data_IF_539563519297
#
_entry.id   IF_539563519297
#
_cell.length_a   1.000
_cell.length_b   1.000
_cell.length_c   1.000
_cell.angle_alpha   90.00
_cell.angle_beta   90.00
_cell.angle_gamma   90.00
#
_symmetry.space_group_name_H-M   'P 1'
#
loop_
_entity.id
_entity.type
_entity.pdbx_description
1 polymer ?
#
# COMPACT_ATOMS: atom_id res chain seq x y z
N UNK A 1 -33.04 84.49 7.10
CA UNK A 1 -33.21 82.96 8.40
C UNK A 1 -33.95 82.25 7.82
N UNK A 2 -35.04 81.74 6.56
CA UNK A 2 -36.00 81.20 6.96
C UNK A 2 -35.16 79.71 5.56
N UNK A 3 -33.98 80.28 5.27
CA UNK A 3 -33.23 79.36 3.95
C UNK A 3 -32.37 78.44 4.78
N UNK A 4 -32.11 79.01 5.85
CA UNK A 4 -30.99 78.21 7.17
C UNK A 4 -31.73 77.46 7.99
N UNK A 5 -32.55 77.79 7.95
CA UNK A 5 -33.64 76.75 9.33
C UNK A 5 -34.55 75.20 8.29
N UNK A 6 -34.22 75.89 6.71
CA UNK A 6 -34.78 74.26 5.74
C UNK A 6 -33.54 72.89 6.06
N UNK A 7 -32.35 74.11 5.62
CA UNK A 7 -30.78 73.27 5.73
C UNK A 7 -30.67 72.52 6.39
N UNK A 8 -30.72 73.02 7.96
CA UNK A 8 -30.95 72.58 9.40
C UNK A 8 -31.88 71.17 9.55
N UNK A 9 -33.01 71.66 8.85
CA UNK A 9 -34.07 70.57 8.56
C UNK A 9 -33.79 69.28 7.52
N UNK A 10 -33.42 69.78 6.50
CA UNK A 10 -32.67 68.35 6.19
C UNK A 10 -31.64 67.40 6.14
N UNK A 11 -30.84 68.43 6.74
CA UNK A 11 -29.62 67.97 7.30
C UNK A 11 -30.11 67.31 8.18
N UNK A 12 -30.64 67.57 9.10
CA UNK A 12 -31.29 66.51 10.42
C UNK A 12 -31.72 65.05 10.14
N UNK A 13 -32.62 65.01 9.14
CA UNK A 13 -33.31 64.00 8.86
C UNK A 13 -32.46 63.06 8.29
N UNK A 14 -31.75 63.71 6.97
CA UNK A 14 -30.27 63.16 6.35
C UNK A 14 -29.45 62.36 7.41
N UNK A 15 -28.95 62.75 8.63
CA UNK A 15 -28.42 62.32 9.60
C UNK A 15 -28.90 61.42 10.64
N UNK A 16 -30.57 61.47 11.41
CA UNK A 16 -31.28 60.50 11.36
C UNK A 16 -31.48 58.93 10.12
N UNK A 17 -31.63 59.44 8.70
CA UNK A 17 -31.75 58.08 8.01
C UNK A 17 -30.64 57.49 7.86
N UNK A 18 -29.60 58.17 8.02
CA UNK A 18 -28.05 57.39 8.11
C UNK A 18 -27.81 56.98 9.01
N UNK A 19 -28.44 57.03 10.32
CA UNK A 19 -27.87 56.20 11.46
C UNK A 19 -28.41 55.20 11.68
N UNK A 20 -30.32 55.31 10.97
CA UNK A 20 -31.31 54.16 10.90
C UNK A 20 -30.59 52.98 9.84
N UNK A 21 -29.75 53.50 8.85
CA UNK A 21 -29.16 52.27 8.52
C UNK A 21 -28.29 51.51 9.05
N UNK A 22 -27.43 52.60 9.86
CA UNK A 22 -26.49 52.12 10.31
C UNK A 22 -26.77 50.56 11.60
N UNK A 23 -27.70 51.36 12.05
CA UNK A 23 -28.29 49.98 13.31
C UNK A 23 -28.62 49.23 12.46
N UNK A 24 -29.28 49.35 11.22
CA UNK A 24 -30.30 47.75 10.64
C UNK A 24 -28.95 46.91 10.28
N UNK A 25 -27.84 47.86 9.91
CA UNK A 25 -27.07 46.86 9.30
C UNK A 25 -26.08 46.10 11.15
N UNK A 26 -25.58 46.85 11.76
CA UNK A 26 -25.40 46.29 12.90
C UNK A 26 -25.97 45.14 13.60
N UNK A 27 -27.56 45.72 13.44
CA UNK A 27 -28.21 44.63 13.60
C UNK A 27 -28.00 43.70 12.96
N UNK A 28 -28.00 43.76 11.47
CA UNK A 28 -27.66 42.32 10.76
C UNK A 28 -26.74 41.62 10.78
N UNK A 29 -25.43 42.16 11.55
CA UNK A 29 -23.71 41.80 11.52
C UNK A 29 -24.27 40.58 13.09
N UNK A 30 -24.91 41.76 13.69
CA UNK A 30 -24.84 40.46 15.28
C UNK A 30 -26.15 39.69 15.60
N UNK A 31 -27.15 39.70 14.11
CA UNK A 31 -27.81 38.37 13.89
C UNK A 31 -27.47 36.92 13.39
N UNK A 32 -26.37 37.57 12.06
CA UNK A 32 -25.70 36.73 11.65
C UNK A 32 -24.01 36.36 12.01
N UNK A 33 -23.93 37.23 13.33
CA UNK A 33 -22.28 36.74 13.55
C UNK A 33 -21.27 37.07 12.79
N UNK A 34 -21.48 38.12 11.70
CA UNK A 34 -20.70 37.77 10.30
C UNK A 34 -20.77 39.40 10.44
N UNK A 35 -19.05 40.05 10.17
CA UNK A 35 -18.70 41.40 9.81
C UNK A 35 -19.18 41.42 8.33
N UNK A 36 -19.00 40.69 7.28
CA UNK A 36 -18.92 40.75 6.29
C UNK A 36 -19.98 39.71 5.56
N UNK A 37 -21.16 39.72 5.09
CA UNK A 37 -22.03 39.53 4.62
C UNK A 37 -22.10 39.75 2.83
N UNK A 38 -21.95 40.60 2.12
CA UNK A 38 -22.29 40.93 0.70
C UNK A 38 -20.67 41.25 0.49
N UNK A 39 -19.97 41.02 -0.77
CA UNK A 39 -18.96 42.10 -1.29
C UNK A 39 -18.84 43.31 -1.33
N UNK A 40 -19.65 43.78 -1.20
CA UNK A 40 -20.00 45.68 -1.29
C UNK A 40 -19.50 46.26 0.52
N UNK A 41 -19.76 45.07 1.20
CA UNK A 41 -19.34 45.55 2.67
C UNK A 41 -18.06 45.85 2.36
N UNK A 42 -17.16 44.73 2.16
CA UNK A 42 -15.70 44.78 2.21
C UNK A 42 -14.90 43.71 1.20
N UNK A 43 -14.38 44.15 0.41
CA UNK A 43 -14.47 43.47 -1.04
C UNK A 43 -13.66 43.01 -0.86
N UNK A 44 -11.88 43.72 0.13
CA UNK A 44 -10.82 42.63 0.25
C UNK A 44 -11.10 41.35 1.38
N UNK A 45 -12.22 41.26 2.49
CA UNK A 45 -12.43 39.93 3.28
C UNK A 45 -12.86 39.79 2.17
N UNK A 46 -14.14 39.94 1.92
CA UNK A 46 -14.96 38.75 0.97
C UNK A 46 -13.83 37.98 -0.20
N UNK A 47 -12.93 38.67 -0.88
CA UNK A 47 -12.03 37.86 -1.13
C UNK A 47 -10.89 37.01 -0.83
N UNK A 48 -10.67 37.41 0.54
CA UNK A 48 -10.02 36.56 1.82
C UNK A 48 -10.60 35.50 2.02
N UNK A 49 -11.99 35.42 2.23
CA UNK A 49 -13.41 34.47 2.81
C UNK A 49 -13.51 33.46 1.67
N UNK A 50 -13.55 34.20 0.42
CA UNK A 50 -13.79 32.90 -0.64
C UNK A 50 -12.15 32.37 -1.11
N UNK A 51 -11.34 32.67 -0.72
CA UNK A 51 -10.30 32.15 -1.09
C UNK A 51 -9.82 31.19 0.00
N UNK A 52 -10.17 31.38 1.17
CA UNK A 52 -10.49 30.59 1.98
C UNK A 52 -10.95 29.05 1.87
N UNK A 53 -12.05 29.66 1.78
CA UNK A 53 -13.68 28.33 1.26
C UNK A 53 -13.48 27.66 -0.12
N UNK A 54 -12.26 28.21 -0.95
CA UNK A 54 -12.24 27.41 -2.00
C UNK A 54 -10.94 26.29 -1.65
N UNK A 55 -9.41 27.09 -0.43
CA UNK A 55 -8.96 25.96 -0.24
C UNK A 55 -9.57 24.86 0.75
N UNK A 56 -10.69 24.62 1.61
CA UNK A 56 -11.38 24.42 2.64
C UNK A 56 -11.96 23.14 1.35
N UNK A 57 -12.58 23.64 0.67
CA UNK A 57 -12.98 22.61 -0.76
C UNK A 57 -11.67 21.97 -0.97
N UNK A 58 -10.94 22.10 -1.44
CA UNK A 58 -9.56 21.18 -1.91
C UNK A 58 -9.53 20.68 -0.56
N UNK A 59 -9.28 20.65 0.25
CA UNK A 59 -8.68 20.27 1.37
C UNK A 59 -9.89 18.81 1.84
N UNK A 60 -11.00 19.13 1.78
CA UNK A 60 -12.50 18.15 1.84
C UNK A 60 -12.34 16.96 0.66
N UNK A 61 -11.96 17.62 -0.46
CA UNK A 61 -11.93 16.74 -1.53
C UNK A 61 -10.64 15.89 -1.51
N UNK A 62 -9.57 15.91 -1.03
CA UNK A 62 -7.85 15.56 -0.26
C UNK A 62 -8.49 14.43 0.97
N UNK A 63 -8.76 14.84 1.88
CA UNK A 63 -9.61 14.06 2.91
C UNK A 63 -10.48 13.02 2.60
N UNK A 64 -11.10 12.91 1.41
CA UNK A 64 -12.23 11.89 0.80
C UNK A 64 -11.34 10.67 -0.12
N UNK A 65 -10.50 11.47 -0.51
CA UNK A 65 -9.28 10.80 -1.51
C UNK A 65 -8.62 9.92 -0.54
N UNK A 66 -7.65 10.60 0.49
CA UNK A 66 -7.45 9.76 1.27
C UNK A 66 -7.79 8.58 1.89
N UNK A 67 -9.46 9.01 3.09
CA UNK A 67 -9.95 8.36 3.22
C UNK A 67 -10.12 6.88 2.16
N UNK A 68 -10.32 6.87 1.30
CA UNK A 68 -10.25 6.01 -0.58
C UNK A 68 -9.05 5.19 -0.22
N UNK A 69 -7.69 5.58 -0.27
CA UNK A 69 -6.94 5.31 -0.41
C UNK A 69 -6.37 4.65 1.12
N UNK A 70 -6.71 4.70 2.42
CA UNK A 70 -6.49 3.75 3.95
C UNK A 70 -7.40 3.08 3.42
N UNK A 71 -8.51 2.87 3.28
CA UNK A 71 -9.18 1.73 3.03
C UNK A 71 -8.94 0.64 2.40
N UNK A 72 -8.59 1.15 1.07
CA UNK A 72 -7.86 -0.11 0.38
C UNK A 72 -6.72 -0.49 0.71
N UNK A 73 -5.72 0.39 1.24
CA UNK A 73 -4.56 -0.38 2.03
C UNK A 73 -4.62 -1.20 3.32
N UNK A 74 -5.46 -0.88 4.09
CA UNK A 74 -6.00 -1.22 5.26
C UNK A 74 -6.29 -2.87 4.51
N UNK A 75 -7.78 -2.71 4.09
CA UNK A 75 -8.06 -4.25 2.81
C UNK A 75 -6.83 -4.75 2.38
N UNK A 76 -6.00 -4.42 1.78
CA UNK A 76 -4.94 -5.03 0.64
C UNK A 76 -4.16 -5.94 1.95
N UNK A 77 -3.64 -4.93 3.18
CA UNK A 77 -2.79 -6.00 4.05
C UNK A 77 -3.40 -6.99 4.92
N UNK A 78 -4.72 -6.31 5.21
CA UNK A 78 -5.14 -7.71 6.02
C UNK A 78 -5.32 -9.34 4.88
N UNK A 79 -5.78 -9.09 3.65
CA UNK A 79 -5.30 -10.06 2.55
C UNK A 79 -4.09 -9.97 2.01
N UNK A 80 -3.13 -9.92 2.35
CA UNK A 80 -1.59 -10.17 2.45
C UNK A 80 -1.50 -10.83 3.60
N UNK A 81 -1.93 -10.64 4.99
CA UNK A 81 -2.08 -11.17 6.40
C UNK A 81 -2.57 -12.61 6.36
N UNK A 82 -4.15 -12.65 5.55
CA UNK A 82 -4.83 -14.03 5.93
C UNK A 82 -3.99 -14.90 4.73
N UNK A 83 -2.73 -14.13 3.36
CA UNK A 83 -2.55 -15.34 2.04
C UNK A 83 -1.09 -15.64 3.11
N UNK A 84 -0.67 -14.77 4.09
CA UNK A 84 0.64 -15.52 4.66
C UNK A 84 0.41 -16.45 5.58
N UNK A 85 -0.57 -16.42 6.44
CA UNK A 85 -1.42 -17.30 7.46
C UNK A 85 -2.08 -18.82 6.10
N UNK A 86 -2.03 -18.99 5.08
CA UNK A 86 -2.48 -19.80 4.42
C UNK A 86 -1.06 -20.67 4.35
N UNK A 87 -0.08 -19.78 3.50
CA UNK A 87 1.20 -19.87 3.41
C UNK A 87 1.85 -20.65 4.56
N UNK A 88 1.42 -20.39 5.40
CA UNK A 88 2.37 -21.14 6.70
C UNK A 88 1.32 -22.34 6.56
N UNK A 89 0.32 -22.79 6.90
CA UNK A 89 -0.35 -23.89 6.92
C UNK A 89 0.03 -24.66 5.68
N UNK A 90 0.06 -24.57 4.41
CA UNK A 90 1.07 -25.10 3.02
C UNK A 90 2.27 -25.28 3.62
N UNK A 91 2.86 -24.62 3.95
CA UNK A 91 4.18 -24.73 5.01
C UNK A 91 4.23 -26.10 5.41
N UNK A 92 3.21 -26.22 6.92
CA UNK A 92 3.29 -27.26 7.99
C UNK A 92 2.78 -28.50 6.98
N UNK A 93 2.22 -28.36 6.12
CA UNK A 93 1.80 -29.62 5.21
C UNK A 93 2.75 -30.39 4.84
N UNK A 94 3.97 -29.47 3.82
CA UNK A 94 4.91 -29.80 3.26
C UNK A 94 6.06 -30.31 3.95
N UNK A 95 6.48 -29.95 5.48
CA UNK A 95 6.81 -30.27 6.58
C UNK A 95 6.56 -31.88 6.65
N UNK A 96 5.41 -32.10 7.04
CA UNK A 96 4.79 -33.25 6.90
C UNK A 96 4.63 -34.57 5.76
N UNK A 97 4.73 -33.82 4.56
CA UNK A 97 5.10 -34.62 3.39
C UNK A 97 6.51 -34.65 3.54
N UNK A 98 7.39 -34.09 4.00
CA UNK A 98 8.92 -34.58 4.28
C UNK A 98 8.77 -36.28 4.97
N UNK A 99 7.78 -36.56 5.74
CA UNK A 99 7.76 -37.59 6.43
C UNK A 99 8.25 -39.12 5.88
N UNK A 100 9.23 -39.63 5.69
CA UNK A 100 8.87 -40.74 4.75
C UNK A 100 8.61 -41.77 4.77
N UNK A 101 7.83 -41.87 5.93
CA UNK A 101 7.36 -43.53 5.97
C UNK A 101 5.59 -43.07 5.73
N UNK A 102 5.49 -42.09 5.18
CA UNK A 102 4.00 -42.16 4.50
C UNK A 102 4.14 -42.72 2.91
N UNK A 103 2.80 -42.68 3.29
CA UNK A 103 2.20 -43.66 1.69
C UNK A 103 2.14 -42.85 0.43
N UNK A 104 2.07 -43.32 -0.59
CA UNK A 104 1.74 -42.34 -1.32
C UNK A 104 0.08 -42.09 -1.71
N UNK A 105 -0.51 -42.91 -0.85
CA UNK A 105 -2.20 -42.49 -0.24
C UNK A 105 -2.05 -41.66 0.62
N UNK A 106 -1.55 -41.47 1.94
CA UNK A 106 -1.52 -40.57 2.77
C UNK A 106 -1.05 -39.42 1.96
N UNK A 107 0.31 -39.20 1.08
CA UNK A 107 0.85 -37.95 0.39
C UNK A 107 -0.42 -37.74 -0.51
N UNK A 108 -0.83 -37.98 -1.01
CA UNK A 108 -2.00 -37.76 -1.92
C UNK A 108 -3.29 -36.81 -0.91
N UNK A 109 -3.77 -37.35 0.03
CA UNK A 109 -4.74 -36.61 0.92
C UNK A 109 -3.78 -35.15 1.53
N UNK A 110 -2.54 -34.93 1.36
CA UNK A 110 -1.85 -33.74 1.59
C UNK A 110 -1.72 -32.45 0.61
N UNK A 111 -1.82 -33.37 -0.75
CA UNK A 111 -2.01 -32.71 -2.27
C UNK A 111 -3.25 -32.31 -2.10
N UNK A 112 -4.81 -32.94 -1.56
CA UNK A 112 -5.51 -32.47 -1.81
C UNK A 112 -6.15 -31.44 -0.44
N UNK A 113 -5.17 -31.11 1.08
CA UNK A 113 -5.28 -30.14 1.67
C UNK A 113 -4.28 -28.58 0.97
N UNK A 114 -3.26 -28.78 0.25
CA UNK A 114 -2.93 -28.37 -0.49
C UNK A 114 -3.62 -27.34 -1.32
N UNK A 115 -4.42 -28.30 -2.17
CA UNK A 115 -5.32 -27.83 -3.42
C UNK A 115 -6.66 -26.98 -2.65
N UNK A 116 -6.89 -27.16 -1.33
CA UNK A 116 -7.78 -26.34 -0.69
C UNK A 116 -7.18 -25.30 -0.42
N UNK A 117 -6.36 -25.15 0.16
CA UNK A 117 -5.09 -23.92 0.64
C UNK A 117 -4.45 -23.04 -1.06
N UNK A 118 -4.73 -23.55 -2.00
CA UNK A 118 -4.39 -22.97 -2.87
C UNK A 118 -5.83 -21.84 -3.51
N UNK A 119 -6.69 -22.96 -3.48
CA UNK A 119 -8.06 -22.20 -4.05
C UNK A 119 -8.64 -21.30 -2.96
N UNK A 120 -8.74 -21.46 -1.69
CA UNK A 120 -8.48 -20.27 -0.79
C UNK A 120 -7.63 -18.79 -1.07
N UNK A 121 -6.23 -18.85 -1.41
CA UNK A 121 -5.06 -18.01 -2.12
C UNK A 121 -5.90 -17.60 -3.17
N UNK A 122 -6.14 -17.74 -3.90
CA UNK A 122 -7.07 -17.75 -5.27
C UNK A 122 -8.13 -16.86 -5.16
N UNK A 123 -8.78 -17.02 -4.49
CA UNK A 123 -10.21 -15.91 -3.43
C UNK A 123 -9.44 -15.14 -2.85
N UNK A 124 -8.45 -15.51 -2.26
CA UNK A 124 -7.77 -13.53 -1.47
C UNK A 124 -7.25 -12.84 -2.77
N UNK A 125 -6.60 -13.70 -3.91
CA UNK A 125 -5.75 -12.56 -4.61
C UNK A 125 -6.67 -11.93 -5.83
N UNK A 126 -8.03 -12.42 -5.50
CA UNK A 126 -9.18 -11.76 -6.00
C UNK A 126 -10.14 -11.30 -5.16
N UNK A 127 -9.84 -10.60 -4.13
CA UNK A 127 -10.65 -10.36 -3.15
C UNK A 127 -11.06 -8.63 -4.01
N UNK A 128 -12.43 -8.42 -3.91
CA UNK A 128 -12.83 -7.41 -4.22
C UNK A 128 -12.24 -5.89 -3.28
N UNK A 129 -12.24 -4.94 -4.00
CA UNK A 129 -12.10 -3.58 -3.55
C UNK A 129 -13.61 -2.88 -2.55
N UNK A 130 -14.71 -3.63 -2.75
CA UNK A 130 -15.82 -3.25 -2.49
C UNK A 130 -16.40 -1.57 -3.63
N UNK A 131 -15.75 -1.20 -4.46
CA UNK A 131 -16.05 -0.14 -5.26
C UNK A 131 -16.53 -0.62 -6.71
N UNK A 132 -16.21 -2.06 -6.93
CA UNK A 132 -16.20 -2.48 -8.34
C UNK A 132 -15.36 -3.06 -8.74
N UNK A 133 -14.08 -2.91 -8.31
CA UNK A 133 -12.68 -3.60 -8.42
C UNK A 133 -11.84 -4.50 -7.29
N UNK A 134 -10.63 -4.91 -8.05
CA UNK A 134 -9.86 -5.64 -6.98
C UNK A 134 -8.70 -4.90 -6.22
N UNK A 135 -8.55 -4.93 -5.09
CA UNK A 135 -7.30 -4.88 -4.22
C UNK A 135 -6.09 -4.86 -5.24
N UNK A 136 -5.93 -6.36 -5.93
CA UNK A 136 -4.40 -6.48 -6.26
C UNK A 136 -4.65 -6.28 -7.73
N UNK A 137 -5.65 -5.70 -8.50
CA UNK A 137 -5.52 -5.51 -9.75
C UNK A 137 -4.40 -4.30 -10.66
N UNK A 138 -3.28 -3.87 -10.23
CA UNK A 138 -2.90 -2.75 -10.54
C UNK A 138 -2.90 -1.71 -10.69
N UNK A 139 -3.18 -1.35 -12.20
CA UNK A 139 -3.90 0.05 -12.77
C UNK A 139 -5.09 -0.34 -12.71
N UNK A 140 -5.58 -1.18 -11.88
CA UNK A 140 -7.46 -1.03 -11.90
C UNK A 140 -8.01 -2.21 -13.24
N UNK A 141 -8.80 -2.73 -12.69
CA UNK A 141 -9.70 -3.55 -13.92
C UNK A 141 -11.28 -4.11 -13.14
N UNK A 142 -12.00 -4.16 -13.63
CA UNK A 142 -13.51 -4.99 -13.32
C UNK A 142 -13.57 -6.27 -13.53
N UNK A 143 -12.34 -6.57 -14.08
CA UNK A 143 -12.49 -8.29 -13.96
C UNK A 143 -11.23 -8.70 -13.34
N UNK A 144 -11.74 -10.20 -12.44
CA UNK A 144 -10.87 -11.00 -11.77
C UNK A 144 -9.12 -10.30 -12.44
N UNK A 145 -8.30 -10.73 -11.22
CA UNK A 145 -6.60 -9.90 -12.06
C UNK A 145 -5.87 -11.20 -12.18
N UNK A 146 -6.64 -12.59 -11.23
CA UNK A 146 -5.99 -13.77 -11.22
C UNK A 146 -6.78 -14.65 -11.92
N UNK A 147 -6.92 -15.16 -12.83
CA UNK A 147 -7.37 -16.49 -13.94
C UNK A 147 -6.34 -17.74 -14.06
N UNK A 148 -6.94 -19.29 -13.44
CA UNK A 148 -6.69 -20.18 -13.50
C UNK A 148 -6.96 -20.93 -14.53
N UNK A 149 -5.68 -20.85 -15.40
CA UNK A 149 -5.78 -21.36 -16.36
C UNK A 149 -5.27 -22.70 -16.91
N UNK A 150 -4.90 -23.45 -17.92
CA UNK A 150 -4.30 -25.02 -17.92
C UNK A 150 -2.88 -24.87 -17.42
N UNK A 151 -1.96 -23.34 -17.64
CA UNK A 151 -0.89 -23.23 -17.41
C UNK A 151 -0.25 -23.10 -16.30
N UNK A 152 -1.53 -22.98 -15.14
CA UNK A 152 -1.46 -22.93 -14.14
C UNK A 152 -2.42 -20.92 -13.67
N UNK A 153 -1.75 -20.70 -12.73
CA UNK A 153 -2.83 -19.04 -12.27
C UNK A 153 -1.87 -18.31 -12.85
N UNK A 154 -2.38 -17.17 -13.58
CA UNK A 154 -1.72 -15.91 -13.92
C UNK A 154 -2.37 -14.90 -13.87
N UNK A 155 -1.37 -13.82 -13.29
CA UNK A 155 -1.77 -12.37 -13.42
C UNK A 155 -2.31 -12.20 -14.62
N UNK A 156 -3.27 -11.40 -14.93
CA UNK A 156 -4.21 -10.80 -16.40
C UNK A 156 -4.60 -9.56 -16.48
N UNK A 157 -4.29 -8.77 -14.95
CA UNK A 157 -4.64 -7.38 -14.70
C UNK A 157 -2.81 -6.41 -15.72
N UNK A 158 -2.97 -5.32 -15.64
CA UNK A 158 -1.96 -4.40 -15.65
C UNK A 158 -0.99 -4.08 -14.67
N UNK A 159 0.20 -4.11 -14.79
CA UNK A 159 0.97 -3.98 -13.48
C UNK A 159 0.95 -2.63 -13.39
N UNK A 160 1.84 -1.65 -12.34
CA UNK A 160 1.51 -0.64 -11.55
C UNK A 160 0.33 -0.42 -10.83
N UNK A 161 -0.17 0.77 -10.32
CA UNK A 161 -0.65 1.23 -9.01
C UNK A 161 -1.90 2.31 -10.07
N UNK A 162 -3.04 2.15 -8.79
CA UNK A 162 -3.89 3.49 -9.24
C UNK A 162 -3.83 4.83 -8.40
N UNK A 163 -3.90 6.04 -8.63
CA UNK A 163 -3.23 7.15 -7.96
C UNK A 163 -4.49 8.31 -8.15
N UNK A 164 -4.79 8.73 -7.28
CA UNK A 164 -5.67 9.99 -7.15
C UNK A 164 -4.90 10.89 -8.20
N UNK A 165 -6.03 11.09 -8.59
CA UNK A 165 -5.77 12.51 -9.28
C UNK A 165 -5.79 14.16 -9.02
N UNK A 166 -5.47 14.24 -7.68
CA UNK A 166 -5.48 15.23 -7.29
C UNK A 166 -3.66 15.54 -6.84
N UNK A 167 -3.53 16.99 -6.04
CA UNK A 167 -1.87 17.33 -6.00
C UNK A 167 -1.23 16.11 -5.21
N UNK A 168 -1.90 15.74 -3.91
CA UNK A 168 -1.16 14.60 -3.46
C UNK A 168 -2.11 13.06 -3.93
N UNK A 169 -1.04 12.72 -4.88
CA UNK A 169 -1.12 11.01 -5.55
C UNK A 169 -1.22 10.17 -4.59
N UNK A 170 -2.58 9.64 -4.13
CA UNK A 170 -2.60 8.45 -2.94
C UNK A 170 -2.61 7.58 -3.78
N UNK A 171 -2.08 6.09 -3.55
CA UNK A 171 -2.35 4.83 -3.95
C UNK A 171 -4.15 4.23 -3.65
N UNK A 172 -4.65 3.87 -4.54
CA UNK A 172 -5.68 3.43 -4.52
C UNK A 172 -5.59 1.39 -4.95
N UNK A 173 -4.91 0.80 -5.13
CA UNK A 173 -4.61 -0.35 -5.51
C UNK A 173 -2.81 -1.00 -5.43
N UNK A 174 -2.84 -2.73 -5.36
CA UNK A 174 -1.68 -2.98 -5.04
C UNK A 174 -1.12 -3.44 -6.48
N UNK A 175 -0.21 -3.35 -6.65
CA UNK A 175 0.07 -4.10 -7.99
C UNK A 175 0.13 -5.65 -7.42
N UNK A 176 -0.38 -6.56 -7.91
CA UNK A 176 -0.88 -8.02 -8.04
C UNK A 176 0.03 -8.72 -8.12
N UNK A 177 1.05 -8.31 -9.34
CA UNK A 177 1.77 -9.26 -10.05
C UNK A 177 2.96 -9.04 -9.32
N UNK A 178 3.54 -8.06 -8.77
CA UNK A 178 4.80 -7.93 -7.65
C UNK A 178 4.38 -8.62 -6.51
N UNK A 179 3.08 -8.84 -5.70
CA UNK A 179 3.08 -9.18 -4.79
C UNK A 179 2.70 -10.84 -4.37
N UNK A 180 2.05 -11.14 -6.26
CA UNK A 180 2.32 -12.73 -6.10
C UNK A 180 2.81 -13.72 -7.04
N UNK A 181 3.57 -12.85 -7.77
CA UNK A 181 4.24 -13.39 -9.17
C UNK A 181 5.63 -13.28 -9.39
N UNK A 182 6.47 -12.25 -8.29
CA UNK A 182 7.61 -11.94 -8.96
C UNK A 182 8.30 -12.10 -7.12
N UNK A 183 8.26 -13.10 -6.19
CA UNK A 183 9.18 -13.36 -5.31
C UNK A 183 10.42 -13.51 -5.69
N UNK A 184 11.68 -13.49 -5.04
CA UNK A 184 13.06 -14.11 -5.34
C UNK A 184 13.11 -15.46 -5.70
N UNK A 185 13.54 -16.25 -6.14
CA UNK A 185 13.20 -17.51 -6.29
C UNK A 185 14.90 -18.00 -5.66
N UNK A 186 14.56 -19.13 -5.36
CA UNK A 186 16.06 -19.91 -4.31
C UNK A 186 16.12 -19.39 -2.69
N UNK A 187 17.36 -19.50 -2.56
CA UNK A 187 17.76 -18.97 -0.90
C UNK A 187 17.38 -17.34 -0.87
N UNK A 188 17.73 -16.38 -1.93
CA UNK A 188 17.48 -15.27 -2.17
C UNK A 188 19.02 -15.02 -3.14
N UNK A 189 20.13 -16.05 -3.56
CA UNK A 189 20.61 -16.02 -4.32
C UNK A 189 20.94 -16.94 -5.48
N UNK A 190 20.72 -18.22 -5.44
CA UNK A 190 20.71 -18.50 -6.05
C UNK A 190 19.42 -20.27 -5.81
N UNK A 191 19.55 -21.15 -6.82
CA UNK A 191 18.25 -21.59 -6.96
C UNK A 191 19.08 -23.01 -7.36
N UNK A 192 19.04 -24.09 -5.87
CA UNK A 192 19.55 -25.69 -6.57
C UNK A 192 18.73 -26.30 -6.71
N UNK A 193 19.25 -27.63 -7.48
CA UNK A 193 17.94 -28.44 -8.35
C UNK A 193 19.06 -29.70 -8.41
N UNK A 194 18.47 -31.09 -7.98
CA UNK A 194 18.54 -32.44 -8.59
C UNK A 194 18.48 -32.09 -10.13
N UNK A 195 19.60 -32.69 -10.94
CA UNK A 195 18.99 -33.13 -12.24
C UNK A 195 19.21 -34.47 -12.89
N UNK A 196 18.41 -35.12 -14.22
CA UNK A 196 18.32 -36.36 -14.55
C UNK A 196 20.05 -36.67 -14.86
N UNK A 197 20.11 -37.87 -14.48
CA UNK A 197 21.67 -38.59 -14.65
C UNK A 197 21.28 -38.83 -16.04
N UNK A 198 22.30 -38.77 -17.11
CA UNK A 198 22.46 -38.90 -18.13
C UNK A 198 23.08 -40.51 -18.46
N UNK A 199 23.64 -40.84 -17.70
CA UNK A 199 24.65 -42.35 -17.61
C UNK A 199 23.39 -43.21 -16.66
N UNK A 200 22.67 -43.07 -16.29
CA UNK A 200 21.47 -44.14 -15.66
C UNK A 200 20.92 -45.06 -16.60
N UNK A 201 21.05 -46.24 -16.24
CA UNK A 201 20.01 -47.27 -17.65
C UNK A 201 18.37 -47.77 -17.04
N UNK A 202 17.31 -46.92 -17.62
CA UNK A 202 17.43 -46.28 -18.69
C UNK A 202 17.97 -44.85 -18.71
N UNK A 203 18.97 -44.24 -19.30
CA UNK A 203 19.04 -42.53 -19.22
C UNK A 203 18.18 -41.67 -18.91
N UNK A 204 18.29 -40.88 -17.96
CA UNK A 204 17.71 -39.56 -17.90
C UNK A 204 16.77 -40.07 -16.49
N UNK A 205 17.42 -40.79 -15.81
CA UNK A 205 16.59 -41.07 -14.39
C UNK A 205 16.53 -39.90 -13.26
N UNK A 206 15.92 -39.83 -12.71
CA UNK A 206 16.25 -38.87 -11.24
C UNK A 206 17.56 -39.25 -11.04
N UNK A 207 18.29 -38.07 -10.15
CA UNK A 207 19.60 -38.20 -9.46
C UNK A 207 19.09 -39.09 -8.16
N UNK A 208 20.10 -39.93 -7.67
CA UNK A 208 20.23 -40.82 -6.27
C UNK A 208 20.35 -40.29 -5.29
N UNK A 209 21.38 -38.68 -5.40
CA UNK A 209 21.34 -37.74 -4.45
C UNK A 209 20.17 -36.67 -4.40
N UNK A 210 20.28 -35.76 -3.41
CA UNK A 210 20.06 -34.55 -3.49
C UNK A 210 20.46 -33.38 -3.08
N UNK A 211 20.40 -32.44 -3.50
CA UNK A 211 21.15 -31.07 -3.16
C UNK A 211 20.65 -29.98 -1.86
N UNK A 212 21.05 -29.55 -1.43
CA UNK A 212 20.39 -28.27 0.13
C UNK A 212 20.16 -27.54 -1.01
N UNK A 213 19.79 -26.26 -0.14
CA UNK A 213 19.39 -24.84 -0.75
C UNK A 213 20.71 -24.20 -1.02
N UNK A 214 21.76 -24.46 -0.06
CA UNK A 214 22.92 -23.80 -0.08
C UNK A 214 22.77 -22.79 0.66
N UNK A 215 24.31 -22.18 0.90
CA UNK A 215 24.29 -20.12 1.18
C UNK A 215 25.39 -19.74 0.59
N UNK A 216 25.26 -18.28 1.17
CA UNK A 216 26.41 -17.46 0.62
C UNK A 216 27.23 -17.70 1.83
N UNK A 217 28.44 -18.12 1.53
CA UNK A 217 29.43 -17.92 2.89
C UNK A 217 30.72 -16.37 2.16
N UNK A 218 30.41 -16.04 1.13
CA UNK A 218 31.34 -14.22 0.82
C UNK A 218 30.54 -13.79 -0.24
N UNK A 219 29.91 -13.00 -0.07
CA UNK A 219 28.82 -11.98 -1.40
C UNK A 219 30.23 -11.46 -2.31
N UNK A 220 31.14 -11.69 -1.47
CA UNK A 220 31.84 -10.74 -2.66
C UNK A 220 32.72 -11.69 -3.92
N UNK A 221 32.75 -12.81 -3.96
CA UNK A 221 33.01 -13.66 -4.70
C UNK A 221 31.93 -14.19 -5.73
N UNK A 222 30.63 -13.42 -5.41
CA UNK A 222 29.21 -14.13 -6.17
C UNK A 222 29.52 -13.66 -7.99
N UNK A 223 29.91 -15.08 -8.87
CA UNK A 223 30.05 -14.60 -10.07
C UNK A 223 28.81 -14.41 -10.77
N UNK A 224 27.60 -15.37 -10.46
CA UNK A 224 26.16 -14.58 -11.37
C UNK A 224 26.29 -15.73 -12.21
N UNK A 225 27.18 -16.64 -12.30
CA UNK A 225 27.27 -17.68 -13.48
C UNK A 225 26.10 -19.34 -12.96
N UNK A 226 25.73 -19.83 -14.16
CA UNK A 226 25.00 -21.12 -13.91
C UNK A 226 26.02 -22.42 -13.56
N UNK A 227 26.40 -23.04 -12.78
CA UNK A 227 27.07 -24.21 -12.34
C UNK A 227 26.02 -25.24 -12.42
N UNK A 228 26.83 -26.62 -12.91
CA UNK A 228 26.47 -27.65 -12.79
C UNK A 228 27.67 -28.38 -11.86
N UNK A 229 27.58 -29.09 -11.00
CA UNK A 229 27.91 -30.12 -10.11
C UNK A 229 27.50 -31.42 -10.62
N UNK A 230 28.55 -32.20 -11.07
CA UNK A 230 28.64 -33.68 -11.54
C UNK A 230 29.57 -34.87 -10.52
N UNK A 231 28.39 -35.78 -10.29
CA UNK A 231 29.31 -37.19 -9.43
C UNK A 231 29.69 -37.60 -10.46
N UNK A 232 31.06 -38.31 -10.44
CA UNK A 232 32.17 -39.80 -11.19
C UNK A 232 32.15 -40.03 -9.93
N UNK A 233 32.43 -41.59 -10.40
CA UNK A 233 32.65 -42.90 -9.98
C UNK A 233 31.70 -44.20 -9.15
N UNK A 234 31.80 -45.01 -9.28
CA UNK A 234 30.96 -46.43 -8.63
C UNK A 234 31.30 -46.36 -7.25
N UNK A 235 32.74 -46.60 -6.60
CA UNK A 235 32.91 -47.18 -5.74
C UNK A 235 32.15 -45.65 -4.48
N UNK A 236 31.69 -45.96 -3.67
CA UNK A 236 31.53 -44.59 -2.57
C UNK A 236 32.27 -43.58 -2.12
N UNK A 237 33.58 -44.85 -1.81
CA UNK A 237 34.71 -44.08 -0.94
C UNK A 237 35.90 -43.17 -2.20
N UNK A 238 35.68 -43.80 -3.51
CA UNK A 238 36.42 -42.94 -4.47
C UNK A 238 35.66 -42.25 -5.35
N UNK A 239 34.27 -41.78 -5.02
CA UNK A 239 33.99 -41.15 -5.63
C UNK A 239 34.10 -39.30 -5.52
N UNK A 240 34.65 -38.42 -7.08
CA UNK A 240 34.64 -38.09 -7.37
C UNK A 240 33.50 -36.66 -7.66
N UNK A 241 33.27 -35.40 -7.45
CA UNK A 241 32.69 -33.84 -7.72
C UNK A 241 33.44 -33.45 -8.95
N UNK A 242 32.92 -32.12 -9.95
CA UNK A 242 33.35 -31.77 -10.95
C UNK A 242 32.34 -30.33 -10.58
N UNK A 243 32.84 -29.00 -11.12
CA UNK A 243 32.03 -28.27 -10.81
C UNK A 243 32.69 -27.56 -12.32
N UNK A 244 31.29 -26.59 -12.95
CA UNK A 244 31.55 -26.62 -14.62
C UNK A 244 30.65 -25.55 -14.35
N UNK A 245 30.79 -24.31 -15.21
CA UNK A 245 32.12 -24.19 -15.72
C UNK A 245 33.50 -24.11 -14.32
N UNK A 246 34.25 -23.85 -14.66
CA UNK A 246 35.56 -24.24 -13.02
C UNK A 246 35.55 -22.91 -12.31
N UNK A 247 35.44 -22.71 -11.04
CA UNK A 247 35.31 -21.58 -10.49
C UNK A 247 36.69 -20.76 -10.17
N UNK A 248 36.16 -19.07 -10.63
CA UNK A 248 37.15 -18.21 -10.73
C UNK A 248 37.49 -17.69 -9.79
N UNK A 249 37.69 -18.21 -8.06
CA UNK A 249 38.01 -17.74 -7.18
C UNK A 249 39.45 -18.62 -6.40
N UNK A 250 39.78 -19.21 -7.89
CA UNK A 250 40.67 -20.24 -7.00
C UNK A 250 40.44 -21.81 -6.52
N UNK A 251 38.88 -21.37 -6.07
CA UNK A 251 38.47 -23.11 -5.66
C UNK A 251 39.34 -24.03 -6.22
N UNK A 252 39.16 -25.14 -5.53
CA UNK A 252 39.20 -26.53 -6.53
C UNK A 252 37.89 -26.81 -7.38
N UNK A 253 38.04 -26.70 -8.60
CA UNK A 253 36.84 -27.37 -9.84
C UNK A 253 36.69 -28.63 -9.56
N UNK A 254 37.61 -29.71 -9.01
CA UNK A 254 37.34 -31.06 -8.80
C UNK A 254 37.65 -31.60 -7.48
N UNK A 255 37.25 -32.23 -6.99
CA UNK A 255 37.32 -32.75 -5.31
C UNK A 255 36.87 -34.66 -5.09
N UNK A 256 37.74 -35.13 -3.95
CA UNK A 256 36.83 -35.96 -3.57
C UNK A 256 35.57 -36.20 -2.87
N UNK A 257 34.37 -37.19 -3.28
CA UNK A 257 32.73 -36.51 -3.32
C UNK A 257 32.63 -37.30 -1.42
N UNK A 258 32.04 -36.66 -0.27
CA UNK A 258 31.59 -37.70 0.26
C UNK A 258 30.34 -37.32 0.25
N UNK A 259 29.40 -38.18 0.75
CA UNK A 259 27.91 -37.67 0.98
C UNK A 259 27.64 -36.49 2.07
N UNK A 260 27.10 -35.47 2.40
CA UNK A 260 26.94 -34.41 3.39
C UNK A 260 27.69 -33.53 3.70
N UNK A 261 28.78 -33.43 2.95
CA UNK A 261 30.22 -32.86 3.26
C UNK A 261 29.62 -31.58 2.29
N UNK A 262 30.08 -30.37 2.93
CA UNK A 262 29.76 -28.80 2.36
C UNK A 262 30.91 -28.33 0.75
N UNK A 263 30.58 -28.75 -0.24
CA UNK A 263 30.94 -27.78 -1.50
C UNK A 263 30.80 -26.57 -1.57
N UNK A 264 32.50 -25.55 -1.51
CA UNK A 264 32.32 -24.30 -1.47
C UNK A 264 33.12 -23.79 -2.64
N UNK A 265 32.27 -23.00 -3.50
CA UNK A 265 33.11 -22.11 -4.51
C UNK A 265 32.60 -21.19 -4.44
N UNK A 266 33.51 -19.96 -5.14
CA UNK A 266 33.08 -18.52 -5.84
C UNK A 266 31.90 -18.24 -4.64
N UNK A 267 32.22 -18.20 -3.49
CA UNK A 267 31.64 -17.68 -2.52
C UNK A 267 29.92 -18.37 -2.28
N UNK A 268 29.69 -19.26 -2.79
CA UNK A 268 28.63 -20.01 -2.09
C UNK A 268 29.19 -21.68 -1.35
N UNK A 269 28.53 -21.95 -0.99
CA UNK A 269 28.25 -23.80 -0.46
C UNK A 269 27.07 -24.30 -0.40
N UNK A 270 27.14 -25.29 -0.78
CA UNK A 270 26.11 -26.47 -1.14
C UNK A 270 26.82 -27.70 -0.69
N UNK A 271 25.38 -29.00 -0.18
CA UNK A 271 25.60 -30.07 0.47
C UNK A 271 24.97 -30.94 -0.25
N UNK A 272 25.70 -32.28 -0.73
CA UNK A 272 25.33 -33.14 -1.77
C UNK A 272 24.86 -34.29 -0.71
N UNK A 273 23.91 -34.80 -0.52
CA UNK A 273 23.28 -35.82 0.49
C UNK A 273 22.77 -37.14 -0.08
N UNK A 274 22.40 -37.90 0.43
CA UNK A 274 21.65 -39.20 0.36
C UNK A 274 23.19 -40.56 -0.47
N UNK A 275 22.99 -40.76 -1.48
CA UNK A 275 23.86 -41.90 -1.93
C UNK A 275 23.85 -41.87 -3.71
N UNK A 276 24.68 -40.59 -4.17
CA UNK A 276 24.39 -40.48 -5.54
C UNK A 276 25.24 -41.49 -5.87
N UNK A 277 25.14 -41.08 -7.69
CA UNK A 277 25.80 -42.65 -8.60
C UNK A 277 26.22 -41.93 -9.75
N UNK A 278 27.43 -42.67 -10.16
CA UNK A 278 28.00 -41.93 -11.39
C UNK A 278 27.02 -41.08 -12.40
N UNK A 279 27.40 -40.12 -12.43
CA UNK A 279 26.67 -39.53 -13.38
C UNK A 279 25.66 -38.44 -12.95
N UNK A 280 24.94 -38.49 -11.89
CA UNK A 280 24.15 -37.49 -10.78
C UNK A 280 24.50 -36.33 -11.43
N UNK A 281 23.59 -35.74 -11.57
CA UNK A 281 24.18 -34.17 -11.69
C UNK A 281 23.28 -33.08 -10.95
N UNK A 282 23.64 -32.09 -10.72
CA UNK A 282 23.24 -31.18 -9.82
C UNK A 282 22.85 -29.61 -10.17
N UNK A 283 22.28 -29.11 -10.64
CA UNK A 283 22.48 -27.18 -11.34
C UNK A 283 21.87 -26.41 -9.90
N UNK A 284 22.79 -25.74 -10.23
CA UNK A 284 22.59 -23.89 -9.35
C UNK A 284 22.80 -23.28 -10.64
N UNK A 285 21.62 -22.57 -10.34
CA UNK A 285 21.04 -20.71 -11.10
C UNK A 285 21.12 -20.23 -10.09
N UNK A 286 21.70 -18.52 -10.38
CA UNK A 286 21.27 -17.38 -10.02
C UNK A 286 19.60 -17.30 -9.98
N UNK A 287 19.18 -16.82 -8.43
CA UNK A 287 17.82 -16.30 -8.18
C UNK A 287 17.77 -15.36 -9.57
N UNK A 288 16.03 -15.57 -9.33
CA UNK A 288 15.43 -14.60 -10.07
C UNK A 288 14.15 -14.08 -9.66
N UNK A 289 13.50 -12.93 -10.11
CA UNK A 289 12.37 -12.55 -9.58
C UNK A 289 10.88 -13.11 -10.66
N UNK A 290 11.05 -14.12 -10.62
CA UNK A 290 9.95 -15.17 -11.55
C UNK A 290 9.15 -15.63 -10.85
N UNK A 291 9.44 -16.16 -8.83
CA UNK A 291 8.55 -17.29 -8.43
C UNK A 291 7.49 -16.75 -8.04
N UNK A 292 6.30 -17.54 -8.80
CA UNK A 292 5.11 -17.27 -8.68
C UNK A 292 4.53 -18.30 -7.34
N UNK A 293 3.37 -17.62 -6.56
CA UNK A 293 2.43 -18.23 -5.00
C UNK A 293 2.39 -19.67 -5.67
N UNK A 294 0.87 -19.42 -6.72
CA UNK A 294 0.22 -20.80 -7.45
C UNK A 294 1.20 -21.77 -7.82
N UNK A 295 2.51 -21.06 -8.65
CA UNK A 295 3.30 -22.28 -9.68
C UNK A 295 4.05 -22.79 -8.42
N UNK A 296 4.04 -22.39 -7.28
CA UNK A 296 4.96 -23.02 -5.98
C UNK A 296 4.05 -24.47 -5.38
N UNK A 297 2.89 -23.55 -5.42
CA UNK A 297 1.78 -24.42 -4.55
C UNK A 297 1.35 -26.12 -5.81
N UNK A 298 0.78 -25.45 -7.15
CA UNK A 298 0.52 -26.68 -8.12
C UNK A 298 2.02 -27.50 -8.32
N UNK A 299 3.25 -26.90 -8.00
CA UNK A 299 4.13 -27.87 -8.33
C UNK A 299 4.12 -29.07 -7.06
N UNK A 300 4.04 -28.94 -5.92
CA UNK A 300 4.13 -29.11 -4.65
C UNK A 300 2.78 -30.16 -4.55
N UNK A 301 1.49 -29.73 -4.99
CA UNK A 301 0.46 -30.99 -5.37
C UNK A 301 0.71 -31.88 -6.46
N UNK A 302 1.43 -31.94 -7.82
CA UNK A 302 1.60 -32.67 -8.58
C UNK A 302 2.97 -33.22 -8.35
N UNK A 303 4.18 -33.04 -7.65
CA UNK A 303 4.87 -34.00 -7.04
C UNK A 303 4.52 -34.37 -5.64
N UNK A 304 3.23 -34.29 -5.21
CA UNK A 304 3.05 -35.44 -3.51
C UNK A 304 1.87 -36.22 -4.51
N UNK A 305 1.37 -35.82 -5.70
CA UNK A 305 0.52 -37.26 -6.42
C UNK A 305 0.96 -38.30 -7.54
N UNK A 306 2.24 -37.73 -8.02
CA UNK A 306 3.17 -38.77 -8.57
C UNK A 306 3.77 -39.98 -7.56
N UNK A 307 2.97 -41.26 -7.95
CA UNK A 307 3.51 -42.46 -7.42
C UNK A 307 4.85 -42.75 -7.31
N UNK A 308 5.03 -43.34 -6.47
CA UNK A 308 6.32 -44.38 -6.40
C UNK A 308 7.82 -43.76 -6.45
N UNK A 309 7.71 -42.78 -5.66
CA UNK A 309 8.96 -41.84 -6.01
C UNK A 309 9.95 -42.00 -4.54
N UNK A 310 10.72 -42.21 -5.01
CA UNK A 310 11.97 -42.45 -4.11
C UNK A 310 12.21 -41.62 -2.78
N UNK A 311 12.48 -41.85 -2.21
CA UNK A 311 12.98 -41.33 -0.64
C UNK A 311 13.96 -39.94 -0.80
N UNK A 312 14.42 -40.15 -1.83
CA UNK A 312 15.87 -38.80 -2.21
C UNK A 312 15.16 -37.68 -3.10
N UNK A 313 13.79 -38.49 -4.61
CA UNK A 313 13.10 -37.57 -4.85
C UNK A 313 11.93 -36.52 -3.64
N UNK A 314 11.64 -37.35 -2.78
CA UNK A 314 10.86 -36.94 -2.00
C UNK A 314 11.52 -35.95 -1.09
N UNK A 315 12.46 -36.15 -0.44
CA UNK A 315 13.92 -35.19 -0.06
C UNK A 315 14.01 -33.89 -0.65
N UNK A 316 14.82 -34.33 -2.16
CA UNK A 316 14.62 -32.94 -2.64
C UNK A 316 13.57 -32.50 -3.27
N UNK A 317 12.54 -32.77 -3.13
CA UNK A 317 11.05 -31.63 -3.97
C UNK A 317 10.70 -31.29 -2.18
N UNK A 318 10.55 -31.53 -1.39
CA UNK A 318 9.97 -31.18 -0.06
C UNK A 318 11.35 -30.00 0.32
N UNK A 319 12.21 -30.36 0.19
CA UNK A 319 13.30 -29.39 0.38
C UNK A 319 13.38 -27.60 -1.02
N UNK A 320 13.01 -28.25 -2.14
CA UNK A 320 12.82 -27.36 -3.13
C UNK A 320 11.60 -26.30 -2.54
N UNK A 321 10.46 -27.10 -2.60
CA UNK A 321 9.13 -26.61 -2.30
C UNK A 321 8.77 -25.45 -0.83
N UNK A 322 9.57 -26.78 0.33
CA UNK A 322 9.79 -25.21 1.61
C UNK A 322 10.89 -24.27 1.12
N UNK A 323 11.75 -24.06 0.83
CA UNK A 323 12.97 -23.41 -0.07
C UNK A 323 11.85 -21.85 -0.66
N UNK A 324 10.79 -22.75 -1.74
CA UNK A 324 10.26 -22.00 -2.37
C UNK A 324 9.01 -20.82 -1.16
N UNK A 325 8.45 -21.90 -0.97
CA UNK A 325 7.32 -21.06 -0.04
C UNK A 325 7.55 -20.50 1.18
N UNK A 326 8.86 -20.57 1.67
CA UNK A 326 9.91 -19.52 2.53
C UNK A 326 10.17 -18.38 1.60
N UNK A 327 10.44 -18.09 0.60
CA UNK A 327 10.52 -17.05 -0.32
C UNK A 327 9.14 -16.35 -0.94
N UNK A 328 8.52 -17.11 -1.17
CA UNK A 328 7.29 -16.52 -1.32
C UNK A 328 6.58 -15.89 -0.39
N UNK A 329 6.57 -16.19 0.95
CA UNK A 329 6.00 -15.91 2.29
C UNK A 329 6.75 -14.28 2.54
N UNK A 330 8.35 -14.58 2.18
CA UNK A 330 9.13 -13.58 2.14
C UNK A 330 8.72 -12.26 1.53
N UNK A 331 8.29 -12.52 0.09
CA UNK A 331 7.80 -11.22 -0.61
C UNK A 331 6.19 -10.76 -0.23
N UNK A 332 5.69 -11.66 0.07
CA UNK A 332 4.43 -11.14 0.95
C UNK A 332 4.69 -10.39 2.20
N UNK A 333 5.45 -10.53 3.30
CA UNK A 333 5.93 -9.76 4.28
C UNK A 333 6.39 -8.60 3.77
N UNK A 334 7.29 -8.49 2.44
CA UNK A 334 7.98 -7.23 2.78
C UNK A 334 6.81 -6.45 1.82
N UNK A 335 6.03 -7.01 0.56
CA UNK A 335 4.39 -6.38 0.11
C UNK A 335 3.88 -5.47 1.65
N UNK A 336 3.60 -6.43 2.39
CA UNK A 336 3.05 -5.59 3.48
C UNK A 336 3.63 -4.81 4.17
N UNK A 337 4.80 -4.83 4.38
CA UNK A 337 5.47 -3.75 4.74
C UNK A 337 5.71 -2.81 3.97
N UNK A 338 5.80 -2.99 2.61
CA UNK A 338 5.60 -1.53 1.88
C UNK A 338 4.05 -0.75 2.08
N UNK A 339 2.82 -1.86 2.10
CA UNK A 339 1.95 -1.05 2.41
C UNK A 339 1.59 -0.55 3.63
N UNK A 340 2.14 -1.24 4.78
CA UNK A 340 2.40 -0.84 5.98
C UNK A 340 3.45 0.91 6.45
N UNK A 341 4.36 0.90 4.89
CA UNK A 341 5.10 2.51 5.27
C UNK A 341 3.95 3.31 4.60
N UNK A 342 3.30 2.65 3.64
CA UNK A 342 2.10 3.74 3.04
C UNK A 342 1.02 4.43 3.92
N UNK A 343 0.49 3.53 4.84
CA UNK A 343 -0.27 3.85 5.76
C UNK A 343 0.27 5.00 6.88
N UNK A 344 1.54 4.29 7.35
CA UNK A 344 2.02 5.75 7.91
C UNK A 344 2.07 7.26 7.17
N UNK A 345 2.35 7.02 5.63
CA UNK A 345 2.51 8.11 5.07
C UNK A 345 1.36 8.88 4.87
N UNK A 346 -0.04 7.87 4.44
CA UNK A 346 -1.31 8.81 4.83
C UNK A 346 -1.99 9.48 6.27
N UNK A 347 -1.22 8.46 7.20
CA UNK A 347 -1.68 9.07 8.82
C UNK A 347 -0.66 10.34 8.76
N UNK A 348 0.39 10.72 8.41
CA UNK A 348 1.11 12.00 7.84
C UNK A 348 0.31 13.01 7.02
N UNK A 349 0.21 12.92 6.34
CA UNK A 349 -1.09 13.48 5.00
C UNK A 349 -2.37 14.05 5.69
N UNK A 350 -3.12 13.30 6.19
CA UNK A 350 -3.98 13.49 7.37
C UNK A 350 -4.01 14.86 8.30
N UNK A 351 -2.80 14.18 8.90
CA UNK A 351 -2.27 15.42 9.74
C UNK A 351 -2.09 16.93 9.05
N UNK A 352 -1.74 16.85 8.25
CA UNK A 352 -1.17 18.06 7.22
C UNK A 352 -1.99 18.24 6.83
N UNK A 353 -3.63 17.94 5.57
CA UNK A 353 -4.90 18.02 5.69
C UNK A 353 -5.48 18.89 6.73
N UNK A 354 -5.63 18.07 8.31
CA UNK A 354 -6.04 18.51 8.94
C UNK A 354 -5.83 20.04 9.49
N UNK A 355 -4.21 20.26 9.66
CA UNK A 355 -3.64 21.79 9.96
C UNK A 355 -4.24 22.62 9.11
N UNK A 356 -4.02 22.36 7.49
CA UNK A 356 -4.46 22.96 6.20
C UNK A 356 -6.18 23.29 6.62
N UNK A 357 -6.67 22.32 7.02
CA UNK A 357 -8.19 22.62 7.28
C UNK A 357 -8.51 23.86 8.20
N UNK A 358 -8.10 23.61 9.52
CA UNK A 358 -8.01 24.25 10.69
C UNK A 358 -7.41 25.97 10.26
N UNK A 359 -6.59 26.09 9.08
CA UNK A 359 -5.97 27.23 8.92
C UNK A 359 -7.06 27.85 7.74
N UNK A 360 -7.18 27.55 6.83
CA UNK A 360 -8.38 27.72 6.35
C UNK A 360 -9.34 28.71 7.07
N UNK A 361 -10.39 27.64 8.18
CA UNK A 361 -11.31 28.15 8.23
C UNK A 361 -10.67 28.96 9.41
N UNK A 362 -9.57 29.49 9.99
CA UNK A 362 -9.29 30.34 10.59
C UNK A 362 -9.01 32.10 9.83
N UNK A 363 -8.90 31.68 8.74
CA UNK A 363 -8.64 32.77 7.48
C UNK A 363 -9.73 33.06 7.28
N UNK A 364 -10.85 32.06 7.15
CA UNK A 364 -12.22 32.56 6.75
C UNK A 364 -12.95 33.26 7.94
N UNK A 365 -12.73 32.85 9.21
CA UNK A 365 -13.30 33.69 10.53
C UNK A 365 -12.73 35.26 10.50
N UNK A 366 -11.21 35.09 10.53
CA UNK A 366 -11.23 36.20 10.62
C UNK A 366 -11.43 37.42 9.39
N UNK A 367 -11.67 36.63 7.99
CA UNK A 367 -12.26 37.62 7.24
C UNK A 367 -13.59 38.04 7.56
N UNK A 368 -13.86 37.27 7.79
CA UNK A 368 -15.95 37.30 7.80
C UNK A 368 -16.62 37.14 9.15
N UNK A 369 -16.09 37.14 10.11
CA UNK A 369 -16.77 36.75 11.54
C UNK A 369 -16.87 38.04 12.16
N UNK A 370 -17.74 38.41 13.50
CA UNK A 370 -17.64 40.15 13.99
C UNK A 370 -17.38 39.31 15.27
N UNK A 371 -16.38 40.32 15.84
CA UNK A 371 -16.54 40.54 17.35
C UNK A 371 -17.50 40.76 17.85
N UNK A 372 -18.29 39.63 18.53
CA UNK A 372 -19.88 39.75 18.92
C UNK A 372 -20.03 41.10 20.57
N UNK A 373 -18.49 41.25 21.43
CA UNK A 373 -18.75 41.93 22.36
C UNK A 373 -18.49 43.59 21.62
N UNK A 374 -17.75 43.45 20.69
CA UNK A 374 -17.11 44.89 20.38
C UNK A 374 -18.70 45.25 19.46
N UNK A 375 -19.06 44.21 18.66
CA UNK A 375 -20.48 44.81 17.96
C UNK A 375 -21.50 45.47 18.83
N UNK A 376 -22.02 44.40 20.22
CA UNK A 376 -22.91 44.84 20.84
C UNK A 376 -22.67 45.80 21.54
N UNK A 377 -21.36 46.62 21.81
CA UNK A 377 -21.55 47.70 22.31
C UNK A 377 -21.17 48.62 21.47
N UNK A 378 -20.83 48.74 20.25
CA UNK A 378 -20.96 49.63 19.55
C UNK A 378 -22.42 49.72 18.85
N UNK A 379 -23.25 48.86 19.07
CA UNK A 379 -24.70 48.70 18.59
C UNK A 379 -25.33 49.58 19.90
N UNK A 380 -24.99 49.36 21.05
CA UNK A 380 -25.76 49.91 22.13
C UNK A 380 -25.69 51.62 22.42
N UNK A 381 -24.09 52.04 21.81
CA UNK A 381 -23.61 53.23 21.56
C UNK A 381 -24.54 54.04 20.64
N UNK A 382 -24.63 52.98 19.59
CA UNK A 382 -25.48 53.73 18.52
C UNK A 382 -27.03 54.20 18.47
N UNK A 383 -27.58 52.92 19.19
CA UNK A 383 -29.19 52.74 19.52
C UNK A 383 -28.93 54.38 20.45
N UNK A 384 -28.08 54.46 21.72
CA UNK A 384 -28.44 55.64 22.57
C UNK A 384 -28.13 56.95 21.57
N UNK A 385 -27.21 57.18 20.74
CA UNK A 385 -27.06 57.67 19.86
C UNK A 385 -28.00 58.18 19.44
N UNK A 386 -28.51 57.65 18.22
CA UNK A 386 -29.86 57.56 17.57
C UNK A 386 -31.14 58.17 18.13
N UNK A 387 -31.48 57.57 19.60
CA UNK A 387 -32.41 57.47 20.73
C UNK A 387 -32.11 59.45 21.00
N UNK A 388 -30.82 59.82 21.62
CA UNK A 388 -30.53 60.85 22.11
C UNK A 388 -31.06 62.07 20.29
N UNK A 389 -30.49 61.72 19.69
CA UNK A 389 -30.80 62.31 17.91
C UNK A 389 -32.69 62.40 17.80
N UNK A 390 -33.25 61.51 18.14
CA UNK A 390 -34.59 61.81 18.08
C UNK A 390 -35.06 62.98 19.11
N UNK A 391 -34.51 62.57 20.39
CA UNK A 391 -34.92 63.67 21.44
C UNK A 391 -34.50 65.21 21.26
N UNK A 392 -33.38 65.34 20.36
CA UNK A 392 -32.60 66.58 20.22
C UNK A 392 -33.21 67.24 19.18
N UNK A 393 -33.57 66.40 17.86
CA UNK A 393 -34.74 67.02 16.66
C UNK A 393 -36.13 67.19 17.45
N UNK A 394 -36.47 66.15 18.31
CA UNK A 394 -38.06 66.56 18.20
C UNK A 394 -38.05 68.37 19.48
N UNK A 395 -37.23 68.42 20.00
CA UNK A 395 -36.46 69.55 20.43
C UNK A 395 -36.60 70.88 19.74
N UNK A 396 -35.68 70.34 18.95
CA UNK A 396 -35.63 71.63 18.09
C UNK A 396 -36.85 72.00 17.34
N UNK A 397 -37.77 71.08 17.00
CA UNK A 397 -39.05 71.18 16.24
C UNK A 397 -39.73 71.93 16.97
N UNK A 398 -39.95 71.68 18.44
CA UNK A 398 -40.83 72.55 19.40
C UNK A 398 -40.59 73.74 19.11
N UNK A 399 -39.15 73.94 19.38
CA UNK A 399 -38.68 75.28 19.80
C UNK A 399 -38.98 76.24 18.42
N UNK A 400 -38.35 75.54 16.98
CA UNK A 400 -39.19 76.19 15.58
C UNK A 400 -40.69 76.87 15.61
N UNK A 401 -41.59 76.15 16.12
CA UNK A 401 -43.02 76.46 16.05
C UNK A 401 -43.09 77.43 17.54
N UNK A 402 -42.32 77.16 18.45
CA UNK A 402 -43.10 78.82 19.20
C UNK A 402 -42.34 79.62 18.65
N UNK A 403 -41.44 79.92 18.08
CA UNK A 403 -40.79 81.42 17.41
C UNK A 403 -41.92 81.47 16.41
N UNK A 404 -42.37 80.67 16.04
CA UNK A 404 -43.44 80.39 14.60
C UNK A 404 -44.76 81.51 15.03
N UNK A 405 -44.75 80.60 16.34
CA UNK A 405 -46.20 81.52 17.16
C UNK A 405 -45.72 82.65 17.74
N UNK A 406 -45.03 83.09 17.79
CA UNK A 406 -44.45 84.06 19.02
C UNK A 406 -43.41 85.33 18.09
N UNK A 407 -43.68 84.99 17.13
CA UNK A 407 -43.26 86.31 16.10
C UNK A 407 -44.11 86.60 15.07
#
# INVERSE_FOLDING_TARGET
MRISTANLYDTSIANLQRRQNTLQTQQQQLTSGKRVQHASDDPTAAARSERAQVEMGRVDANQRALEASRNSMTLSEAALGDANGLLQQARETMVAAGNASYSDAERKGLADKLRGIRDQLLSIANRPDGSGGYLFSGQGSSNPPFLDQASGVSYVGTPGTIQTGNLDRFQMSVDGRAAWEQARSGNGFFVTDAGTNPTSTPPGAAAQGWIDPGGVTNPSKLTGLNYSISIAGTAPAAQTYTISPPPSDGSAATGSFKPGTSIGFDGLAVTISGAPVNGDNFSIAPATNSLKVFDVLDKAIAELRTPLRSGNQIAQSNSNRLRDLDAVMGNMQSARSQIGAQLTNLDGSESRLSGLKLYATQEKSAAEDVDMVRAISDFQNQQTGYDAALKSYAMVQRMSLFQYLNG
#
